data_IF_716608227166
#
_entry.id   IF_716608227166
#
_cell.length_a   1.000
_cell.length_b   1.000
_cell.length_c   1.000
_cell.angle_alpha   90.00
_cell.angle_beta   90.00
_cell.angle_gamma   90.00
#
_symmetry.space_group_name_H-M   'P 1'
#
loop_
_entity.id
_entity.type
_entity.pdbx_description
1 polymer ?
#
# COMPACT_ATOMS: atom_id res chain seq x y z
N UNK A 1 12.21 -2.13 -54.00
CA UNK A 1 10.83 -1.90 -53.64
C UNK A 1 10.10 -1.32 -54.53
N UNK A 2 8.72 -1.55 -55.59
CA UNK A 2 7.93 -1.05 -56.10
C UNK A 2 7.18 0.56 -55.56
N UNK A 3 7.31 1.36 -56.49
CA UNK A 3 6.60 2.66 -55.71
C UNK A 3 5.43 2.17 -54.88
N UNK A 4 4.42 1.48 -55.49
CA UNK A 4 2.86 0.79 -54.27
C UNK A 4 3.83 0.64 -53.11
N UNK A 5 4.62 0.03 -52.91
CA UNK A 5 4.91 -0.33 -51.38
C UNK A 5 5.85 1.13 -51.02
N UNK A 6 6.36 1.96 -51.60
CA UNK A 6 6.71 2.99 -50.89
C UNK A 6 5.06 3.92 -50.40
N UNK A 7 4.51 3.85 -50.89
CA UNK A 7 3.22 4.88 -50.72
C UNK A 7 2.25 4.32 -49.44
N UNK A 8 2.45 3.22 -49.55
CA UNK A 8 1.77 2.64 -48.44
C UNK A 8 2.57 2.47 -46.98
N UNK A 9 3.30 2.00 -47.36
CA UNK A 9 4.92 2.21 -46.03
C UNK A 9 4.71 3.87 -45.84
N UNK A 10 4.18 4.74 -46.61
CA UNK A 10 4.13 6.32 -46.11
C UNK A 10 2.87 6.49 -45.50
N UNK A 11 1.70 5.95 -46.01
CA UNK A 11 0.58 5.73 -45.41
C UNK A 11 0.35 5.42 -43.93
N UNK A 12 0.99 4.18 -44.37
CA UNK A 12 1.11 3.60 -42.46
C UNK A 12 2.17 4.18 -41.40
N UNK A 13 3.17 4.68 -41.98
CA UNK A 13 4.15 5.26 -41.13
C UNK A 13 3.94 7.29 -40.89
N UNK A 14 3.41 7.55 -41.89
CA UNK A 14 3.31 8.96 -41.72
C UNK A 14 1.23 9.29 -40.97
N UNK A 15 0.79 8.14 -40.50
CA UNK A 15 -0.09 8.50 -39.88
C UNK A 15 -0.24 7.56 -38.10
N UNK A 16 -0.28 8.86 -37.34
CA UNK A 16 -0.26 8.75 -36.06
C UNK A 16 -1.08 7.45 -34.84
N UNK A 17 -2.03 7.68 -35.40
CA UNK A 17 -2.88 7.05 -34.99
C UNK A 17 -2.63 4.90 -35.32
N UNK A 18 -2.47 5.37 -36.73
CA UNK A 18 -1.90 3.59 -36.71
C UNK A 18 -0.60 3.12 -36.20
N UNK A 19 0.30 4.39 -36.09
CA UNK A 19 1.88 4.14 -35.82
C UNK A 19 1.37 3.93 -33.65
N UNK A 20 0.39 4.36 -33.35
CA UNK A 20 -0.22 4.18 -31.88
C UNK A 20 -0.36 3.10 -31.94
N UNK A 21 -1.55 2.51 -32.48
CA UNK A 21 -1.49 1.24 -32.43
C UNK A 21 -0.66 0.26 -32.52
N UNK A 22 0.08 0.20 -33.52
CA UNK A 22 1.09 -0.39 -33.88
C UNK A 22 2.17 -0.54 -32.68
N UNK A 23 2.57 0.32 -32.01
CA UNK A 23 2.95 0.73 -30.63
C UNK A 23 2.35 -0.57 -29.48
N UNK A 24 1.21 0.11 -29.25
CA UNK A 24 0.36 -0.92 -28.70
C UNK A 24 0.71 -2.35 -28.69
N UNK A 25 1.19 -2.65 -29.67
CA UNK A 25 1.59 -4.47 -29.78
C UNK A 25 2.78 -4.52 -29.94
N UNK A 26 3.67 -3.44 -30.12
CA UNK A 26 4.84 -3.96 -29.75
C UNK A 26 5.87 -4.07 -28.56
N UNK A 27 6.20 -2.99 -27.49
CA UNK A 27 6.08 -3.32 -26.20
C UNK A 27 5.23 -2.29 -25.09
N UNK A 28 5.35 -3.26 -23.94
CA UNK A 28 4.49 -2.34 -23.06
C UNK A 28 5.62 -1.30 -21.81
N UNK A 29 7.01 -2.05 -22.78
CA UNK A 29 8.44 -1.33 -22.02
C UNK A 29 8.83 -0.09 -22.46
N UNK A 30 8.98 0.97 -21.80
CA UNK A 30 9.94 1.83 -21.95
C UNK A 30 11.75 1.84 -23.08
N UNK A 31 12.10 0.77 -22.24
CA UNK A 31 13.41 0.71 -22.75
C UNK A 31 13.49 -0.10 -24.53
N UNK A 32 12.74 -1.17 -24.86
CA UNK A 32 12.27 -1.32 -26.61
C UNK A 32 12.22 -0.52 -27.00
N UNK A 33 11.20 0.62 -26.55
CA UNK A 33 10.58 1.84 -27.30
C UNK A 33 11.75 2.68 -27.69
N UNK A 34 12.47 3.14 -26.73
CA UNK A 34 13.52 3.95 -26.82
C UNK A 34 14.37 3.33 -28.20
N UNK A 35 14.65 2.11 -28.62
CA UNK A 35 15.62 2.07 -29.50
C UNK A 35 14.92 2.46 -30.56
N UNK A 36 13.48 2.70 -30.91
CA UNK A 36 12.96 2.66 -32.01
C UNK A 36 13.05 4.00 -32.46
N UNK A 37 13.39 5.33 -31.31
CA UNK A 37 13.60 6.30 -31.88
C UNK A 37 14.06 7.08 -32.92
N UNK A 38 14.80 6.51 -33.77
CA UNK A 38 15.51 6.88 -34.82
C UNK A 38 14.97 6.77 -36.20
N UNK A 39 13.72 6.29 -36.56
CA UNK A 39 13.28 6.05 -37.96
C UNK A 39 12.41 6.79 -38.26
N UNK A 40 11.70 7.73 -37.77
CA UNK A 40 11.34 9.19 -38.85
C UNK A 40 10.63 9.88 -37.38
N UNK A 41 10.42 11.19 -38.33
CA UNK A 41 9.72 12.27 -36.87
C UNK A 41 8.38 11.55 -36.60
N UNK A 42 7.11 11.10 -37.24
CA UNK A 42 5.98 11.08 -36.68
C UNK A 42 6.15 9.37 -35.95
N UNK A 43 7.09 8.40 -36.02
CA UNK A 43 7.37 7.52 -35.18
C UNK A 43 8.11 8.10 -33.82
N UNK A 44 8.95 8.74 -34.04
CA UNK A 44 9.79 9.59 -32.45
C UNK A 44 8.60 10.35 -31.69
N UNK A 45 7.68 10.38 -32.54
CA UNK A 45 6.79 11.60 -31.56
C UNK A 45 5.59 10.82 -31.07
N UNK A 46 5.03 9.54 -31.50
CA UNK A 46 4.28 8.49 -31.01
C UNK A 46 4.95 7.77 -30.09
N UNK A 47 6.02 7.21 -30.30
CA UNK A 47 6.86 6.77 -29.23
C UNK A 47 6.99 7.68 -27.92
N UNK A 48 7.22 8.96 -28.15
CA UNK A 48 7.46 10.18 -27.26
C UNK A 48 6.39 10.18 -26.38
N UNK A 49 5.05 10.34 -26.95
CA UNK A 49 3.70 10.35 -26.60
C UNK A 49 3.33 9.06 -25.37
N UNK A 50 3.71 8.03 -26.47
CA UNK A 50 3.10 6.61 -25.72
C UNK A 50 4.63 6.59 -24.34
N UNK A 51 5.78 6.78 -24.64
CA UNK A 51 6.37 6.70 -22.91
C UNK A 51 5.88 7.72 -22.08
N UNK A 52 5.38 9.20 -22.56
CA UNK A 52 4.63 10.36 -21.51
C UNK A 52 3.16 9.26 -20.91
N UNK A 53 2.48 8.72 -22.20
CA UNK A 53 1.42 8.19 -20.90
C UNK A 53 1.86 7.11 -20.58
N UNK A 54 2.26 5.95 -20.52
CA UNK A 54 3.03 5.20 -19.36
C UNK A 54 3.43 5.77 -18.31
N UNK A 55 3.84 6.75 -18.05
CA UNK A 55 4.80 7.79 -17.02
C UNK A 55 4.11 8.66 -16.21
N UNK A 56 3.18 8.77 -17.06
CA UNK A 56 1.96 9.76 -16.25
C UNK A 56 1.48 9.48 -14.45
N UNK A 57 1.35 8.19 -14.54
CA UNK A 57 1.39 7.49 -13.29
C UNK A 57 2.53 5.87 -13.49
N UNK A 58 3.44 6.60 -12.34
CA UNK A 58 4.56 5.95 -12.10
C UNK A 58 4.27 5.12 -10.55
N UNK A 59 4.80 4.12 -10.41
CA UNK A 59 4.95 3.05 -9.79
C UNK A 59 6.50 2.47 -9.38
N UNK A 60 7.51 2.87 -7.95
CA UNK A 60 8.34 2.14 -7.79
C UNK A 60 8.35 1.06 -7.03
N UNK A 61 8.99 -0.13 -6.97
CA UNK A 61 9.22 -1.11 -6.52
C UNK A 61 10.29 -1.58 -6.58
N UNK A 62 10.69 -2.78 -5.45
CA UNK A 62 11.94 -3.42 -5.50
C UNK A 62 11.43 -5.05 -5.35
N UNK A 63 12.03 -6.07 -5.93
CA UNK A 63 11.78 -7.42 -5.96
C UNK A 63 13.42 -8.43 -5.63
N UNK A 64 13.94 -7.24 -4.69
CA UNK A 64 15.49 -8.19 -4.39
C UNK A 64 15.52 -7.65 -3.14
N UNK A 65 16.49 -8.57 -2.42
CA UNK A 65 17.10 -8.06 -1.67
C UNK A 65 18.55 -7.34 -2.09
N UNK A 66 19.01 -6.33 -1.73
CA UNK A 66 20.45 -5.44 -1.87
C UNK A 66 21.47 -6.39 -1.03
N UNK A 67 22.17 -7.28 -1.30
CA UNK A 67 23.40 -7.12 -0.12
C UNK A 67 24.31 -6.35 0.31
N UNK A 68 24.66 -6.59 1.34
CA UNK A 68 25.34 -5.34 2.35
C UNK A 68 26.35 -4.45 1.71
N UNK A 69 26.83 -5.27 0.38
CA UNK A 69 28.37 -4.57 -0.34
C UNK A 69 27.99 -3.68 -0.93
N UNK A 70 28.91 -2.19 -1.01
CA UNK A 70 28.90 -1.62 -1.44
C UNK A 70 30.31 -1.53 -2.94
N UNK A 71 29.98 -1.22 -4.14
CA UNK A 71 28.44 -0.79 -4.28
C UNK A 71 27.57 -1.53 -4.31
N UNK A 72 26.20 -1.82 -3.84
CA UNK A 72 24.77 -2.41 -3.93
C UNK A 72 24.48 -2.36 -5.54
N UNK A 73 24.56 -3.03 -6.66
CA UNK A 73 24.06 -3.27 -7.76
C UNK A 73 22.38 -3.69 -7.75
N UNK A 74 21.86 -2.74 -7.28
CA UNK A 74 19.99 -3.17 -7.11
C UNK A 74 19.58 -3.02 -8.13
N UNK A 75 18.42 -3.76 -8.70
CA UNK A 75 17.70 -3.75 -9.71
C UNK A 75 16.27 -2.79 -8.86
N UNK A 76 15.95 -1.77 -9.33
CA UNK A 76 14.63 -0.91 -9.38
C UNK A 76 13.48 -0.64 -10.48
N UNK A 77 12.31 -1.21 -9.98
CA UNK A 77 11.30 -1.26 -10.98
C UNK A 77 10.66 -0.16 -11.00
N UNK A 78 10.26 0.58 -12.24
CA UNK A 78 9.62 1.49 -12.69
C UNK A 78 9.04 1.27 -13.50
N UNK A 79 7.73 1.19 -13.26
CA UNK A 79 6.16 1.01 -14.46
C UNK A 79 7.07 -0.81 -14.71
N UNK A 80 7.37 -1.34 -14.16
CA UNK A 80 7.61 -2.89 -14.29
C UNK A 80 8.75 -3.07 -15.70
N UNK A 81 9.61 -1.49 -14.82
CA UNK A 81 10.79 -1.83 -15.79
C UNK A 81 12.18 -2.01 -15.12
N UNK A 82 12.79 -2.61 -15.56
CA UNK A 82 14.46 -3.13 -14.59
C UNK A 82 15.03 -1.82 -14.64
N UNK A 83 15.42 -1.27 -13.66
CA UNK A 83 16.46 -0.02 -13.47
C UNK A 83 17.07 -0.58 -12.69
N UNK A 84 18.64 -0.67 -12.60
CA UNK A 84 19.68 -0.53 -12.04
C UNK A 84 20.07 0.74 -11.38
N UNK A 85 19.79 0.43 -10.55
CA UNK A 85 20.24 1.87 -9.30
C UNK A 85 21.08 2.73 -9.75
N UNK A 86 22.16 2.24 -9.79
CA UNK A 86 23.73 3.28 -10.69
C UNK A 86 22.98 3.84 -12.11
N UNK A 87 21.80 3.43 -12.52
CA UNK A 87 21.51 4.15 -14.04
C UNK A 87 20.22 4.87 -13.62
N UNK A 88 19.85 5.17 -12.49
CA UNK A 88 18.38 5.93 -11.90
C UNK A 88 18.10 7.30 -12.32
N UNK A 89 19.49 7.98 -11.98
CA UNK A 89 20.22 9.60 -12.56
C UNK A 89 19.91 9.70 -13.98
N UNK A 90 20.30 9.34 -14.85
CA UNK A 90 20.62 8.83 -16.24
C UNK A 90 18.63 8.95 -16.53
N UNK A 91 18.01 7.59 -16.23
CA UNK A 91 16.62 7.90 -16.59
C UNK A 91 15.63 8.42 -16.13
N UNK A 92 15.66 9.05 -15.17
CA UNK A 92 15.10 10.05 -14.14
C UNK A 92 15.56 11.66 -15.12
N UNK A 93 16.58 11.99 -15.82
CA UNK A 93 16.68 12.68 -16.12
C UNK A 93 16.35 12.77 -17.62
N UNK A 94 16.36 11.71 -18.63
CA UNK A 94 15.64 11.32 -19.59
C UNK A 94 14.34 11.34 -19.63
N UNK A 95 13.57 10.83 -18.38
CA UNK A 95 12.11 11.10 -18.66
C UNK A 95 11.73 12.25 -18.21
N UNK A 96 12.52 13.25 -17.01
CA UNK A 96 12.00 14.70 -16.77
C UNK A 96 12.36 15.61 -18.03
N UNK A 97 13.79 15.42 -18.31
CA UNK A 97 14.34 16.73 -19.36
C UNK A 97 14.14 16.67 -20.76
N UNK A 98 14.41 15.40 -21.28
CA UNK A 98 14.29 14.97 -22.38
C UNK A 98 13.04 14.17 -23.03
N UNK A 99 11.84 13.82 -22.16
CA UNK A 99 10.79 13.26 -22.55
C UNK A 99 9.59 14.07 -22.13
N UNK A 100 10.23 15.14 -21.00
CA UNK A 100 9.01 15.87 -20.09
C UNK A 100 7.79 15.54 -19.75
N UNK A 101 7.78 14.17 -19.08
CA UNK A 101 6.72 13.45 -18.15
C UNK A 101 6.21 14.20 -17.62
N UNK A 102 4.79 13.92 -17.20
CA UNK A 102 3.78 14.98 -16.64
C UNK A 102 3.33 13.81 -15.55
N UNK A 103 4.32 13.57 -14.22
CA UNK A 103 3.58 12.53 -13.21
C UNK A 103 1.96 13.71 -12.80
N UNK A 104 1.41 12.70 -12.92
CA UNK A 104 0.36 12.68 -11.73
C UNK A 104 0.18 11.86 -10.73
N UNK A 105 0.53 10.75 -11.04
CA UNK A 105 0.40 9.73 -9.61
C UNK A 105 1.87 9.20 -9.51
N UNK A 106 2.37 9.17 -8.49
CA UNK A 106 3.46 8.42 -7.78
C UNK A 106 3.34 7.88 -6.80
N UNK A 107 3.27 6.36 -6.52
CA UNK A 107 3.51 5.29 -5.63
C UNK A 107 4.75 4.24 -5.22
N UNK A 108 5.38 4.53 -3.91
CA UNK A 108 6.66 3.68 -4.21
C UNK A 108 5.90 2.81 -2.94
N UNK A 109 6.63 1.42 -3.39
CA UNK A 109 6.52 -0.08 -2.47
C UNK A 109 7.64 -0.37 -1.99
N UNK A 110 8.63 0.21 -1.72
CA UNK A 110 10.19 -0.70 -1.58
C UNK A 110 10.15 -1.85 0.22
N UNK A 111 10.43 -2.72 0.45
CA UNK A 111 10.66 -3.36 1.32
C UNK A 111 12.22 -3.67 2.01
N UNK A 112 12.90 -3.48 0.57
CA UNK A 112 14.43 -4.09 0.92
C UNK A 112 15.58 -3.48 0.14
N UNK A 113 15.32 -2.10 0.46
CA UNK A 113 16.68 -1.31 0.59
C UNK A 113 17.99 -1.02 1.29
N UNK A 114 18.88 -1.37 0.97
CA UNK A 114 20.13 -0.56 1.83
C UNK A 114 19.78 0.81 1.88
N UNK A 115 20.08 1.72 3.53
CA UNK A 115 19.69 2.84 3.61
C UNK A 115 20.46 3.99 3.02
N UNK A 116 21.34 4.03 2.41
CA UNK A 116 22.18 4.56 1.16
C UNK A 116 20.78 4.63 0.33
N UNK A 117 20.36 3.72 -0.25
CA UNK A 117 20.06 3.36 -1.86
C UNK A 117 18.87 4.05 -1.80
N UNK A 118 18.25 3.92 -0.26
CA UNK A 118 16.51 4.35 0.13
C UNK A 118 16.63 5.69 -0.45
N UNK A 119 17.69 6.55 0.77
CA UNK A 119 18.21 8.01 0.57
C UNK A 119 18.44 8.72 -0.39
N UNK A 120 19.11 7.68 -1.46
CA UNK A 120 19.31 8.36 -2.81
C UNK A 120 18.25 8.30 -3.80
N UNK A 121 16.96 7.21 -3.82
CA UNK A 121 16.39 6.88 -4.16
C UNK A 121 15.29 8.45 -3.94
N UNK A 122 14.95 8.52 -2.44
CA UNK A 122 14.63 9.74 -2.42
C UNK A 122 14.35 10.86 -3.12
N UNK A 123 16.00 11.54 -2.81
CA UNK A 123 16.55 12.39 -3.65
C UNK A 123 16.25 12.54 -4.77
N UNK A 124 16.84 11.53 -5.36
CA UNK A 124 16.55 10.97 -6.98
C UNK A 124 14.71 11.70 -7.58
N UNK A 125 13.79 10.91 -6.67
CA UNK A 125 12.75 10.98 -7.38
C UNK A 125 11.84 12.60 -7.07
N UNK A 126 12.57 13.28 -5.59
CA UNK A 126 11.97 14.36 -5.51
C UNK A 126 12.64 15.65 -6.68
N UNK A 127 14.24 15.43 -6.82
CA UNK A 127 14.82 16.55 -7.60
C UNK A 127 15.22 16.19 -9.25
N UNK A 128 14.82 14.86 -9.84
CA UNK A 128 14.77 14.34 -11.03
C UNK A 128 14.01 14.14 -12.24
N UNK A 129 13.39 12.90 -10.87
CA UNK A 129 11.51 12.61 -11.52
C UNK A 129 10.79 13.70 -11.57
N UNK A 130 10.16 14.07 -10.05
CA UNK A 130 9.58 15.34 -10.07
C UNK A 130 10.01 16.18 -10.90
N UNK A 131 10.76 16.81 -10.32
CA UNK A 131 11.83 18.33 -10.90
C UNK A 131 10.76 19.30 -10.53
N UNK A 132 10.93 20.04 -11.30
CA UNK A 132 9.95 21.39 -11.00
C UNK A 132 8.05 21.05 -11.21
N UNK A 133 7.75 19.68 -11.47
CA UNK A 133 6.03 19.64 -11.86
C UNK A 133 5.48 19.74 -10.28
N UNK A 134 5.84 19.95 -9.21
CA UNK A 134 5.01 19.31 -8.12
C UNK A 134 4.12 19.74 -8.12
N UNK A 135 3.48 20.45 -8.72
CA UNK A 135 1.51 21.34 -9.05
C UNK A 135 0.97 20.11 -9.38
N UNK A 136 1.53 18.97 -10.33
CA UNK A 136 0.77 18.28 -10.79
C UNK A 136 0.39 16.86 -10.45
N UNK A 137 1.23 16.41 -9.45
CA UNK A 137 0.68 15.14 -8.78
C UNK A 137 -0.21 15.49 -7.85
N UNK A 138 -1.27 14.54 -8.32
CA UNK A 138 -2.72 14.81 -7.74
C UNK A 138 -2.23 13.25 -6.68
N UNK A 139 -1.68 12.17 -6.79
CA UNK A 139 -1.55 11.22 -5.85
C UNK A 139 0.04 10.58 -5.70
N UNK A 140 0.70 10.85 -3.98
CA UNK A 140 1.61 11.09 -4.04
C UNK A 140 1.99 9.65 -2.37
N UNK A 141 2.38 8.42 -2.86
CA UNK A 141 2.22 7.58 -1.56
C UNK A 141 2.75 6.65 -1.25
N UNK A 142 3.24 6.47 -0.15
CA UNK A 142 4.58 5.19 0.22
C UNK A 142 6.39 5.68 0.13
N UNK A 143 6.54 6.95 -0.09
CA UNK A 143 7.40 7.77 0.25
C UNK A 143 8.30 7.78 1.78
N UNK A 144 7.40 7.32 2.79
CA UNK A 144 7.97 6.82 4.30
C UNK A 144 8.39 5.48 3.80
N UNK A 145 8.77 4.83 2.93
CA UNK A 145 9.20 3.48 2.70
C UNK A 145 10.81 4.15 2.21
N UNK A 146 11.21 5.33 1.89
CA UNK A 146 12.41 6.09 1.81
C UNK A 146 12.57 7.40 2.40
N UNK A 147 12.19 7.97 3.16
CA UNK A 147 12.01 8.94 4.02
C UNK A 147 13.19 8.52 5.26
N UNK A 148 14.34 8.80 5.60
CA UNK A 148 14.73 8.52 6.95
C UNK A 148 14.93 10.01 8.15
N UNK A 149 14.92 10.97 7.77
CA UNK A 149 14.96 12.19 8.32
C UNK A 149 15.13 13.53 7.82
N UNK A 150 14.10 14.02 7.92
CA UNK A 150 14.81 15.66 7.06
C UNK A 150 13.38 16.52 6.94
N UNK A 151 13.30 17.70 7.13
CA UNK A 151 12.24 18.28 6.86
C UNK A 151 12.24 18.62 4.61
N UNK A 152 11.20 17.98 4.35
CA UNK A 152 11.45 17.81 2.58
C UNK A 152 10.03 19.15 2.37
N UNK A 153 10.70 20.34 2.21
CA UNK A 153 9.88 21.46 1.61
C UNK A 153 9.44 21.14 0.01
N UNK A 154 9.47 19.92 -0.78
CA UNK A 154 9.13 19.89 -2.13
C UNK A 154 7.67 18.73 -1.52
N UNK A 155 7.51 18.21 -0.31
CA UNK A 155 6.84 17.11 -0.14
C UNK A 155 5.03 17.80 0.47
N UNK A 156 5.46 18.72 1.37
CA UNK A 156 4.27 19.90 1.60
C UNK A 156 4.11 21.00 0.26
N UNK A 157 4.62 21.25 -0.35
CA UNK A 157 4.37 21.44 -1.97
C UNK A 157 3.47 20.80 -2.36
N UNK A 158 3.86 19.50 -2.58
CA UNK A 158 3.10 18.44 -3.56
C UNK A 158 2.07 18.06 -2.64
N UNK A 159 2.05 17.84 -1.69
CA UNK A 159 0.74 17.93 -0.61
C UNK A 159 -0.42 18.55 -0.97
N UNK A 160 0.07 19.91 -1.27
CA UNK A 160 -1.15 21.20 -1.33
C UNK A 160 -1.88 20.64 -2.77
N UNK A 161 -1.28 19.58 -3.69
CA UNK A 161 -1.63 19.37 -4.74
C UNK A 161 -2.70 17.87 -4.65
N UNK A 162 -2.65 17.10 -3.79
CA UNK A 162 -3.00 15.68 -4.22
C UNK A 162 -4.14 15.59 -3.01
N UNK A 163 -4.88 14.57 -3.89
CA UNK A 163 -6.34 14.19 -3.66
C UNK A 163 -5.58 13.23 -2.80
N UNK A 164 -4.66 12.25 -2.88
CA UNK A 164 -4.03 11.34 -2.17
C UNK A 164 -2.88 11.20 -2.20
N UNK A 165 -2.62 11.20 -0.80
CA UNK A 165 -1.20 12.11 -0.08
C UNK A 165 -0.88 10.87 0.88
N UNK A 166 0.38 9.80 1.05
CA UNK A 166 1.08 9.50 2.40
C UNK A 166 2.39 10.46 3.14
N UNK A 167 1.88 10.59 4.03
CA UNK A 167 3.03 11.45 4.76
C UNK A 167 4.20 10.74 5.46
N UNK A 168 5.00 11.50 4.89
CA UNK A 168 6.55 11.57 5.26
C UNK A 168 6.73 11.74 6.83
N UNK A 169 7.82 11.21 7.18
CA UNK A 169 8.07 11.58 8.34
C UNK A 169 9.35 13.44 8.27
N UNK A 170 8.76 14.02 9.07
CA UNK A 170 9.75 15.54 8.74
C UNK A 170 8.57 16.66 7.88
N UNK A 171 7.61 15.97 7.39
CA UNK A 171 6.87 16.74 6.62
C UNK A 171 5.83 17.66 7.20
N UNK A 172 6.28 19.17 7.23
CA UNK A 172 5.35 20.09 8.17
C UNK A 172 4.39 20.42 7.02
N UNK A 173 2.67 20.17 7.73
CA UNK A 173 1.56 20.55 6.36
C UNK A 173 0.98 21.58 7.71
N UNK A 174 1.73 22.12 8.61
CA UNK A 174 1.36 23.65 9.07
C UNK A 174 1.53 24.73 8.12
N UNK A 175 -0.03 24.83 7.47
CA UNK A 175 0.01 26.18 6.67
C UNK A 175 -1.16 27.00 7.24
N UNK A 176 -1.72 28.05 6.74
CA UNK A 176 -2.53 29.32 6.93
C UNK A 176 -4.30 28.28 6.01
N UNK A 177 -3.51 27.50 5.36
CA UNK A 177 -4.62 26.84 4.00
C UNK A 177 -5.05 25.52 4.60
N UNK A 178 -6.30 25.01 5.29
CA UNK A 178 -6.63 23.76 4.99
C UNK A 178 -6.68 22.57 4.07
N UNK A 179 -6.34 21.23 4.10
CA UNK A 179 -6.03 20.72 3.38
C UNK A 179 -6.81 19.43 3.63
N UNK A 180 -7.74 19.27 1.83
CA UNK A 180 -8.91 18.35 2.33
C UNK A 180 -7.71 17.24 1.13
N UNK A 181 -7.83 15.95 1.67
CA UNK A 181 -7.25 14.61 1.01
C UNK A 181 -8.96 13.75 0.94
N UNK A 182 -8.96 13.21 -0.04
CA UNK A 182 -9.92 11.66 -0.32
C UNK A 182 -9.53 10.59 0.66
N UNK A 183 -7.77 10.58 0.50
CA UNK A 183 -7.06 9.76 1.33
C UNK A 183 -6.03 10.32 1.80
N UNK A 184 -5.88 9.99 3.18
CA UNK A 184 -4.16 10.37 3.99
C UNK A 184 -3.79 9.29 4.71
N UNK A 185 -2.83 8.90 3.81
CA UNK A 185 -1.72 7.56 4.42
C UNK A 185 -0.79 7.86 5.67
N UNK A 186 -1.00 7.33 6.63
CA UNK A 186 0.07 7.26 8.00
C UNK A 186 0.73 6.01 8.07
N UNK A 187 2.19 5.54 8.23
CA UNK A 187 2.66 4.99 9.02
C UNK A 187 3.00 4.87 9.84
N UNK A 188 2.60 3.14 10.56
CA UNK A 188 2.77 2.91 11.71
C UNK A 188 4.04 3.32 12.93
N UNK A 189 4.75 3.42 12.29
CA UNK A 189 6.79 3.98 12.65
C UNK A 189 6.65 5.43 12.85
N UNK A 190 6.18 6.09 12.32
CA UNK A 190 5.69 7.48 11.87
C UNK A 190 4.87 7.87 13.04
N UNK A 191 3.97 7.07 13.73
CA UNK A 191 2.94 7.52 15.03
C UNK A 191 3.88 6.96 16.57
N UNK A 192 4.57 6.01 16.16
CA UNK A 192 5.38 6.19 17.10
C UNK A 192 6.61 6.60 17.54
N UNK A 193 7.36 6.81 16.18
CA UNK A 193 8.07 8.02 16.50
C UNK A 193 7.53 9.29 17.17
N UNK A 194 6.66 10.11 16.63
CA UNK A 194 5.85 11.23 17.41
C UNK A 194 6.26 10.47 19.19
N UNK A 195 5.31 9.80 19.39
CA UNK A 195 5.36 9.13 20.40
C UNK A 195 6.66 9.28 21.35
N UNK A 196 7.49 8.68 20.81
CA UNK A 196 8.84 8.49 21.59
C UNK A 196 9.97 9.62 21.49
N UNK A 197 9.57 10.59 20.46
CA UNK A 197 9.89 12.13 20.21
C UNK A 197 9.68 13.15 21.72
N UNK A 198 8.20 12.58 21.97
CA UNK A 198 7.51 12.76 23.06
C UNK A 198 8.66 12.34 24.36
N UNK A 199 9.38 11.35 24.44
CA UNK A 199 9.70 10.75 25.71
C UNK A 199 11.42 11.23 25.12
N UNK A 200 11.80 10.85 24.22
CA UNK A 200 13.33 11.72 24.00
C UNK A 200 13.76 12.94 24.49
N UNK A 201 12.97 13.98 24.05
CA UNK A 201 13.17 15.24 24.04
C UNK A 201 12.95 15.79 25.77
N UNK A 202 11.72 15.44 26.63
CA UNK A 202 11.30 15.52 27.86
C UNK A 202 12.95 14.89 28.87
N UNK A 203 13.78 13.83 28.26
CA UNK A 203 14.67 13.37 29.07
C UNK A 203 16.11 14.30 28.68
N UNK A 204 15.75 15.03 27.30
CA UNK A 204 17.22 15.59 27.52
C UNK A 204 17.44 16.73 27.66
N UNK A 205 16.15 17.72 28.16
CA UNK A 205 16.28 19.05 28.37
C UNK A 205 15.72 19.29 29.58
N UNK A 206 15.04 18.28 30.29
CA UNK A 206 14.51 18.74 31.76
C UNK A 206 15.28 17.58 32.83
N UNK A 207 16.54 17.65 33.75
CA UNK A 207 16.40 17.30 34.61
C UNK A 207 15.98 17.79 35.68
N UNK A 208 15.12 19.26 35.78
CA UNK A 208 14.69 20.27 36.55
C UNK A 208 13.40 20.66 35.97
N UNK A 209 12.60 20.43 36.34
CA UNK A 209 10.88 21.01 36.31
C UNK A 209 10.54 21.47 34.89
N UNK A 210 9.03 20.17 35.18
CA UNK A 210 7.41 20.37 34.41
C UNK A 210 7.17 21.48 33.97
N UNK A 211 7.86 21.91 32.66
CA UNK A 211 7.02 22.44 31.52
C UNK A 211 6.21 21.35 30.97
N UNK A 212 5.16 20.74 31.27
CA UNK A 212 4.20 19.97 30.78
C UNK A 212 3.70 20.37 29.15
N UNK A 213 3.65 22.04 29.03
CA UNK A 213 3.78 22.13 27.26
C UNK A 213 4.56 22.06 26.60
N UNK A 214 5.80 21.50 27.18
CA UNK A 214 6.62 21.27 25.97
C UNK A 214 6.92 19.54 26.06
N UNK A 215 6.59 19.10 26.66
CA UNK A 215 6.32 17.86 27.15
C UNK A 215 5.78 17.07 25.32
N UNK A 216 4.30 17.63 25.51
CA UNK A 216 3.51 17.46 24.33
C UNK A 216 3.67 17.77 22.93
N UNK A 217 4.65 18.69 22.82
CA UNK A 217 4.93 19.59 21.26
C UNK A 217 5.14 18.37 20.17
N UNK A 218 5.63 17.42 20.24
CA UNK A 218 5.60 16.83 18.76
C UNK A 218 3.89 16.23 18.52
N UNK A 219 3.46 15.86 19.48
CA UNK A 219 2.48 14.91 19.41
C UNK A 219 1.21 16.19 19.00
N UNK A 220 1.34 17.44 19.92
CA UNK A 220 -0.35 18.38 19.52
C UNK A 220 0.28 19.02 18.00
N UNK A 221 1.44 18.92 17.88
CA UNK A 221 2.15 19.94 16.46
C UNK A 221 1.38 18.61 15.22
N UNK A 222 1.36 17.43 15.68
CA UNK A 222 0.95 16.43 14.43
C UNK A 222 -0.72 16.55 14.65
N UNK A 223 -1.23 16.07 15.62
CA UNK A 223 -3.13 16.18 15.72
C UNK A 223 -3.72 17.46 15.28
N UNK A 224 -2.26 19.22 15.22
CA UNK A 224 -3.15 20.37 15.33
C UNK A 224 -3.21 20.48 13.78
N UNK A 225 -2.12 20.18 12.69
CA UNK A 225 -2.50 19.92 11.53
C UNK A 225 -3.71 20.24 10.53
N UNK A 226 -4.14 21.00 9.85
CA UNK A 226 -5.36 21.95 9.23
C UNK A 226 -5.37 20.80 8.06
N UNK A 227 -5.52 19.55 8.20
CA UNK A 227 -6.11 18.43 7.53
C UNK A 227 -7.30 18.13 7.89
N UNK A 228 -8.02 17.67 6.62
CA UNK A 228 -9.16 16.66 6.41
C UNK A 228 -9.24 15.74 5.64
N UNK A 229 -9.39 14.37 5.76
CA UNK A 229 -9.50 13.06 5.17
C UNK A 229 -10.94 12.85 4.99
N UNK A 230 -11.38 12.26 4.03
CA UNK A 230 -12.59 11.68 3.89
C UNK A 230 -12.12 9.47 4.34
N UNK A 231 -10.99 9.55 4.13
CA UNK A 231 -10.16 8.34 4.40
C UNK A 231 -8.92 8.15 5.02
N UNK A 232 -8.78 7.54 6.08
CA UNK A 232 -7.37 7.72 7.00
C UNK A 232 -6.77 6.35 6.74
N UNK A 233 -5.86 6.05 6.21
CA UNK A 233 -5.09 4.60 6.12
C UNK A 233 -4.05 4.64 6.64
N UNK A 234 -3.52 3.84 7.70
CA UNK A 234 -2.56 3.30 8.61
C UNK A 234 -1.63 2.06 7.89
N UNK A 235 -1.18 1.99 7.31
CA UNK A 235 0.34 1.39 6.85
C UNK A 235 1.18 0.46 8.28
N UNK A 236 0.42 -0.63 8.39
CA UNK A 236 1.06 -1.10 9.43
C UNK A 236 2.61 -2.54 9.03
N UNK A 237 3.08 -1.93 10.23
CA UNK A 237 4.46 -2.92 9.87
C UNK A 237 4.59 -4.46 11.13
N UNK A 238 4.68 -5.48 11.02
CA UNK A 238 4.90 -6.15 11.49
C UNK A 238 5.18 -7.72 11.37
N UNK A 239 5.54 -8.08 12.31
CA UNK A 239 5.95 -9.88 12.10
C UNK A 239 4.79 -10.83 12.50
N UNK A 240 5.21 -10.71 14.42
CA UNK A 240 4.48 -10.98 15.55
C UNK A 240 3.71 -10.53 16.41
N UNK A 241 3.85 -8.66 16.39
CA UNK A 241 3.28 -7.65 17.01
C UNK A 241 2.86 -6.43 15.68
N UNK A 242 1.49 -6.29 15.73
CA UNK A 242 1.21 -4.83 15.21
C UNK A 242 0.19 -4.32 16.44
N UNK A 243 1.08 -2.89 16.13
CA UNK A 243 -0.04 -2.03 17.03
C UNK A 243 -0.11 -0.89 16.82
N UNK A 244 -1.05 0.16 17.24
CA UNK A 244 -0.80 1.86 16.96
C UNK A 244 -0.82 2.50 18.13
N UNK A 245 -0.74 3.58 18.53
CA UNK A 245 -0.88 4.57 20.08
C UNK A 245 -1.57 4.89 19.60
N UNK A 246 -2.92 4.32 20.53
CA UNK A 246 -4.24 4.71 20.54
C UNK A 246 -5.00 5.97 20.70
N UNK A 247 -4.18 6.66 21.78
CA UNK A 247 -4.38 8.16 21.82
C UNK A 247 -4.36 9.14 20.46
N UNK A 248 -3.52 9.41 20.08
CA UNK A 248 -3.09 9.55 19.21
C UNK A 248 -3.65 9.26 17.66
N UNK A 249 -3.98 7.95 17.54
CA UNK A 249 -4.57 7.34 16.90
C UNK A 249 -5.99 8.17 16.71
N UNK A 250 -6.75 7.63 17.75
CA UNK A 250 -8.35 7.87 18.08
C UNK A 250 -8.28 9.81 17.70
N UNK A 251 -7.53 10.40 18.14
CA UNK A 251 -7.50 11.81 17.79
C UNK A 251 -7.40 11.90 16.75
N UNK A 252 -6.57 11.53 15.79
CA UNK A 252 -6.11 11.45 14.47
C UNK A 252 -7.58 11.66 13.71
N UNK A 253 -8.11 10.68 13.72
CA UNK A 253 -9.25 10.02 13.79
C UNK A 253 -10.55 10.88 13.96
N UNK A 254 -10.58 11.76 14.47
CA UNK A 254 -11.44 12.35 15.17
C UNK A 254 -11.14 14.30 14.81
N UNK A 255 -10.17 14.71 15.06
CA UNK A 255 -9.71 15.92 14.56
C UNK A 255 -9.90 16.00 13.07
N UNK A 256 -9.05 14.92 12.22
CA UNK A 256 -9.06 15.16 10.99
C UNK A 256 -10.40 14.92 10.23
N UNK A 257 -11.73 14.54 10.69
CA UNK A 257 -12.66 14.16 10.74
C UNK A 257 -12.95 13.08 9.50
N UNK A 258 -11.98 12.15 9.91
CA UNK A 258 -11.98 11.14 9.05
C UNK A 258 -13.18 9.93 9.31
N UNK A 259 -13.94 9.73 8.00
CA UNK A 259 -15.41 9.21 7.87
C UNK A 259 -15.12 7.42 7.80
N UNK A 260 -13.90 7.38 7.09
CA UNK A 260 -13.51 5.77 6.88
C UNK A 260 -11.84 6.23 7.13
N UNK A 261 -11.65 4.58 7.80
CA UNK A 261 -10.40 4.05 8.57
C UNK A 261 -10.08 2.86 7.13
N UNK A 262 -9.04 2.65 6.61
CA UNK A 262 -8.18 1.69 5.87
C UNK A 262 -7.01 1.38 6.57
N UNK A 263 -7.09 0.32 6.77
CA UNK A 263 -5.89 -0.81 7.69
C UNK A 263 -5.16 -1.28 6.76
N UNK A 264 -3.66 -1.02 6.72
CA UNK A 264 -2.48 -1.79 5.69
C UNK A 264 -1.68 -2.74 6.24
N UNK A 265 -2.30 -3.44 6.62
CA UNK A 265 -1.24 -5.31 7.28
C UNK A 265 -0.20 -5.59 6.19
N UNK A 266 1.24 -5.23 6.39
CA UNK A 266 1.97 -5.61 5.75
C UNK A 266 3.05 -6.48 7.05
N UNK A 267 2.33 -7.58 6.64
CA UNK A 267 3.23 -9.03 7.50
C UNK A 267 4.61 -9.40 6.96
N UNK A 268 5.35 -9.35 7.40
CA UNK A 268 7.08 -10.37 7.52
C UNK A 268 7.48 -8.81 6.37
N UNK A 269 6.37 -7.95 6.04
CA UNK A 269 7.69 -6.70 5.37
C UNK A 269 8.55 -6.12 6.09
N UNK A 270 10.49 -6.21 5.77
CA UNK A 270 10.99 -5.59 6.66
C UNK A 270 11.35 -4.34 6.04
N UNK A 271 10.51 -3.32 7.56
CA UNK A 271 10.60 -1.79 7.22
C UNK A 271 11.93 -1.92 8.49
N UNK A 272 12.96 -1.06 7.83
CA UNK A 272 14.03 -1.08 8.97
C UNK A 272 13.66 0.04 10.16
N UNK A 273 12.93 1.12 10.14
CA UNK A 273 12.35 1.76 11.21
C UNK A 273 11.37 1.28 12.07
N UNK A 274 10.39 0.20 11.43
CA UNK A 274 9.60 -0.45 12.72
C UNK A 274 10.39 -2.19 13.27
N UNK A 275 11.36 -2.45 12.47
CA UNK A 275 12.16 -3.04 13.55
C UNK A 275 13.01 -2.63 14.75
N UNK A 276 13.43 -1.85 14.57
CA UNK A 276 14.09 -0.64 16.00
C UNK A 276 12.89 -0.12 16.52
N UNK A 277 11.76 -0.09 16.15
CA UNK A 277 10.43 -0.16 17.06
C UNK A 277 10.26 -1.34 17.84
N UNK A 278 10.22 -2.49 17.30
CA UNK A 278 9.97 -3.85 17.84
C UNK A 278 10.76 -4.00 18.27
N UNK A 279 12.06 -3.88 18.45
CA UNK A 279 13.25 -3.90 19.39
C UNK A 279 12.89 -3.66 20.99
N UNK A 280 12.04 -3.06 21.09
CA UNK A 280 11.64 -2.78 22.75
C UNK A 280 10.11 -2.93 22.66
N UNK A 281 9.80 -4.25 23.35
CA UNK A 281 8.83 -5.03 23.61
C UNK A 281 8.05 -4.39 24.39
N UNK A 282 8.17 -4.29 25.49
CA UNK A 282 8.09 -3.03 26.71
C UNK A 282 6.53 -2.11 25.82
N UNK A 283 6.98 -0.89 24.80
CA UNK A 283 6.42 0.08 24.20
C UNK A 283 5.22 -0.65 23.91
N UNK A 284 5.23 -1.96 23.48
CA UNK A 284 4.03 -2.52 22.32
C UNK A 284 2.69 -2.77 23.52
N UNK A 285 3.38 -4.03 24.82
CA UNK A 285 2.50 -4.61 25.28
C UNK A 285 1.87 -3.67 26.49
N UNK A 286 1.85 -2.08 26.35
CA UNK A 286 1.15 -1.16 27.03
C UNK A 286 -0.19 -1.28 26.50
N UNK A 287 -1.14 -1.39 27.51
CA UNK A 287 -2.52 -0.97 27.05
C UNK A 287 -2.64 0.47 26.38
N UNK A 288 -2.08 1.41 26.70
CA UNK A 288 -2.00 2.41 25.89
C UNK A 288 -1.78 2.70 24.23
N UNK A 289 -1.52 1.28 23.48
CA UNK A 289 -1.49 0.70 22.13
C UNK A 289 -2.56 0.20 21.95
N UNK A 290 -3.49 0.25 20.82
CA UNK A 290 -4.14 -1.13 20.19
C UNK A 290 -3.58 -2.25 19.30
N UNK A 291 -4.26 -3.26 20.07
CA UNK A 291 -2.96 -4.11 19.90
C UNK A 291 -3.97 -5.61 18.86
N UNK A 292 -3.29 -5.37 18.12
CA UNK A 292 -4.17 -5.93 16.61
C UNK A 292 -4.36 -7.86 16.85
N UNK A 293 -3.13 -8.41 17.39
CA UNK A 293 -2.81 -9.51 18.14
C UNK A 293 -3.60 -9.97 18.88
N UNK A 294 -3.81 -8.93 20.11
CA UNK A 294 -3.62 -9.52 21.39
C UNK A 294 -5.08 -10.48 21.50
N UNK A 295 -5.30 -11.23 22.80
CA UNK A 295 -6.64 -11.58 23.22
C UNK A 295 -8.21 -10.27 23.06
N UNK A 296 -8.59 -10.34 22.29
CA UNK A 296 -9.67 -9.99 21.74
C UNK A 296 -10.84 -9.29 22.80
N UNK A 297 -11.16 -9.55 23.98
CA UNK A 297 -11.53 -9.50 25.20
C UNK A 297 -10.96 -8.29 26.19
N UNK A 298 -9.47 -8.14 26.11
CA UNK A 298 -9.24 -6.92 26.67
C UNK A 298 -8.70 -5.53 25.92
N UNK A 299 -8.83 -5.57 24.75
CA UNK A 299 -9.09 -4.59 24.27
C UNK A 299 -10.31 -3.15 24.37
N UNK A 300 -10.03 -1.99 24.35
CA UNK A 300 -11.27 -1.65 24.93
C UNK A 300 -11.90 -1.07 23.12
N UNK A 301 -13.41 -0.78 23.78
CA UNK A 301 -13.92 -0.24 22.65
C UNK A 301 -14.34 1.06 22.27
N UNK A 302 -13.69 2.22 21.04
CA UNK A 302 -13.76 2.85 20.63
C UNK A 302 -14.89 3.78 20.55
N UNK A 303 -15.37 5.57 21.17
CA UNK A 303 -16.52 5.79 20.78
C UNK A 303 -16.19 6.38 19.14
N UNK A 304 -15.18 6.42 18.71
CA UNK A 304 -15.82 6.77 17.23
C UNK A 304 -16.05 6.18 16.32
N UNK A 305 -17.72 6.05 15.91
CA UNK A 305 -18.18 5.46 15.34
C UNK A 305 -18.22 5.77 13.79
N UNK A 306 -17.35 5.23 12.58
CA UNK A 306 -16.77 5.38 11.46
C UNK A 306 -18.20 4.88 10.39
N UNK A 307 -17.92 5.25 9.06
CA UNK A 307 -19.26 4.84 7.95
C UNK A 307 -18.70 3.70 7.73
N UNK A 308 -17.35 3.15 7.33
CA UNK A 308 -16.48 1.81 6.89
C UNK A 308 -14.80 2.11 7.53
N UNK A 309 -14.81 0.47 7.62
CA UNK A 309 -13.43 0.07 8.00
C UNK A 309 -12.80 -0.87 6.92
N UNK A 310 -12.08 -0.65 6.44
CA UNK A 310 -11.25 -1.69 5.32
C UNK A 310 -10.01 -2.03 5.78
N UNK A 311 -9.78 -3.45 5.78
CA UNK A 311 -8.65 -4.24 6.09
C UNK A 311 -8.38 -4.63 4.78
N UNK A 312 -6.58 -4.31 5.09
CA UNK A 312 -5.85 -5.22 3.59
C UNK A 312 -5.17 -6.23 4.75
N UNK A 313 -5.03 -7.35 4.17
CA UNK A 313 -4.13 -8.21 5.04
C UNK A 313 -3.08 -9.06 3.87
N UNK A 314 -1.76 -8.10 3.59
CA UNK A 314 -0.96 -8.13 3.13
C UNK A 314 0.29 -9.33 3.77
N UNK A 315 0.38 -10.88 3.76
CA UNK A 315 1.81 -11.31 3.72
C UNK A 315 2.92 -11.99 3.30
N UNK A 316 3.91 -11.99 3.99
CA UNK A 316 4.63 -12.91 3.02
C UNK A 316 4.36 -14.15 2.86
N UNK A 317 5.16 -15.03 1.99
CA UNK A 317 4.82 -16.22 1.85
C UNK A 317 5.25 -17.08 2.85
N UNK A 318 6.50 -16.58 3.41
CA UNK A 318 6.73 -17.49 5.08
C UNK A 318 5.64 -17.33 6.24
N UNK A 319 4.89 -16.65 6.26
CA UNK A 319 3.77 -15.97 6.86
C UNK A 319 2.27 -16.75 6.71
N UNK A 320 2.04 -17.18 5.14
CA UNK A 320 1.01 -18.18 4.30
C UNK A 320 1.32 -18.91 4.96
N UNK A 321 2.50 -19.54 4.65
CA UNK A 321 2.91 -20.65 4.90
C UNK A 321 2.61 -21.37 6.18
N UNK A 322 3.20 -20.05 7.84
CA UNK A 322 2.14 -20.56 8.93
C UNK A 322 1.15 -20.58 9.10
N UNK A 323 0.31 -19.51 8.27
CA UNK A 323 -0.70 -19.53 8.70
C UNK A 323 -1.67 -21.13 7.97
N UNK A 324 -1.32 -21.27 6.88
CA UNK A 324 -1.60 -22.71 6.30
C UNK A 324 -1.18 -24.05 7.17
N UNK A 325 -0.07 -24.10 7.58
CA UNK A 325 0.51 -25.23 8.65
C UNK A 325 -0.38 -24.92 10.05
N UNK A 326 -1.10 -24.09 10.66
CA UNK A 326 -2.06 -23.88 11.52
C UNK A 326 -3.68 -24.19 10.72
N UNK A 327 -3.76 -24.06 9.68
CA UNK A 327 -5.07 -24.85 9.21
C UNK A 327 -5.71 -25.99 9.59
N UNK A 328 -4.70 -27.21 9.80
CA UNK A 328 -4.70 -28.28 10.54
C UNK A 328 -4.67 -28.36 11.89
N UNK A 329 -4.89 -27.33 12.52
CA UNK A 329 -4.70 -27.28 14.38
C UNK A 329 -5.59 -26.27 14.44
N UNK A 330 -6.54 -26.24 15.58
CA UNK A 330 -6.98 -25.38 16.33
C UNK A 330 -5.74 -24.80 17.43
N UNK A 331 -4.89 -24.43 16.80
CA UNK A 331 -3.72 -23.41 17.34
C UNK A 331 -4.47 -21.93 17.39
N UNK A 332 -4.00 -21.56 18.87
CA UNK A 332 -4.45 -19.91 18.41
C UNK A 332 -3.10 -19.64 17.75
N UNK A 333 -3.55 -18.59 16.34
CA UNK A 333 -3.14 -18.05 15.34
C UNK A 333 -2.92 -16.29 16.59
N UNK A 334 -2.26 -16.09 16.15
CA UNK A 334 -1.81 -14.31 17.05
C UNK A 334 -2.73 -12.78 15.86
N UNK A 335 -3.11 -13.85 14.52
CA UNK A 335 -3.94 -13.07 13.63
C UNK A 335 -5.09 -13.30 14.08
N UNK A 336 -5.49 -14.37 14.82
CA UNK A 336 -6.97 -15.01 15.05
C UNK A 336 -7.80 -13.34 15.12
N UNK A 337 -7.36 -12.91 16.23
CA UNK A 337 -8.26 -11.64 16.82
C UNK A 337 -7.54 -10.19 16.23
N UNK A 338 -7.47 -10.18 15.14
CA UNK A 338 -7.14 -8.85 13.95
C UNK A 338 -8.85 -8.47 13.79
N UNK A 339 -9.17 -9.59 13.28
CA UNK A 339 -10.39 -8.96 12.95
C UNK A 339 -11.58 -7.81 14.19
N UNK A 340 -11.55 -8.89 14.93
CA UNK A 340 -12.05 -8.36 16.61
C UNK A 340 -11.76 -7.30 17.03
N UNK A 341 -10.41 -6.88 17.10
CA UNK A 341 -9.32 -5.85 17.21
C UNK A 341 -9.96 -4.80 17.10
N UNK A 342 -9.89 -4.81 15.33
CA UNK A 342 -10.35 -4.09 14.50
C UNK A 342 -11.57 -3.14 14.67
N UNK A 343 -12.54 -4.31 15.06
CA UNK A 343 -14.15 -4.02 15.32
C UNK A 343 -14.16 -2.94 16.42
N UNK A 344 -13.25 -3.23 17.74
CA UNK A 344 -13.00 -2.64 18.97
C UNK A 344 -12.75 -1.22 18.82
N UNK A 345 -11.56 -1.54 18.20
CA UNK A 345 -10.80 0.16 17.67
C UNK A 345 -11.22 0.95 17.16
N UNK A 346 -11.64 0.87 15.94
CA UNK A 346 -12.81 0.99 14.88
C UNK A 346 -13.94 0.20 14.52
N UNK A 347 -14.97 1.11 15.42
CA UNK A 347 -16.33 0.57 15.75
C UNK A 347 -16.60 0.80 14.03
N UNK A 348 -17.56 0.28 13.52
CA UNK A 348 -18.05 0.32 12.16
C UNK A 348 -19.59 -0.61 11.49
N UNK A 349 -20.58 0.20 11.44
CA UNK A 349 -21.42 -0.89 10.13
C UNK A 349 -20.75 -1.70 9.21
N UNK A 350 -19.92 -1.28 8.51
CA UNK A 350 -19.36 -1.75 7.51
C UNK A 350 -18.01 -2.14 7.41
N UNK A 351 -17.41 -3.52 7.54
CA UNK A 351 -16.20 -3.82 7.68
C UNK A 351 -15.96 -4.69 6.40
N UNK A 352 -14.69 -4.37 5.20
CA UNK A 352 -14.69 -4.88 4.32
C UNK A 352 -13.10 -5.36 4.56
N UNK A 353 -12.66 -6.64 4.81
CA UNK A 353 -11.61 -7.55 4.73
C UNK A 353 -11.09 -8.01 3.38
N UNK A 354 -10.20 -7.41 2.89
CA UNK A 354 -9.51 -7.92 1.65
C UNK A 354 -7.96 -8.20 1.36
N UNK A 355 -7.89 -9.61 1.40
CA UNK A 355 -6.70 -10.35 0.53
C UNK A 355 -5.67 -9.68 -0.10
N UNK A 356 -4.65 -10.09 -0.01
CA UNK A 356 -3.83 -9.30 -0.97
C UNK A 356 -3.90 -10.19 -2.46
N UNK A 357 -3.71 -9.79 -3.42
CA UNK A 357 -3.74 -10.30 -4.90
C UNK A 357 -2.44 -10.81 -5.02
N UNK A 358 -1.43 -10.55 -4.26
CA UNK A 358 0.04 -11.11 -4.54
C UNK A 358 0.18 -12.36 -4.20
N UNK A 359 -0.24 -12.58 -2.98
CA UNK A 359 -0.39 -13.75 -2.32
C UNK A 359 -1.08 -15.05 -2.54
N UNK A 360 -1.33 -15.39 -3.86
CA UNK A 360 -1.60 -16.40 -4.16
C UNK A 360 -0.79 -17.75 -4.13
N UNK A 361 -0.67 -18.23 -3.10
CA UNK A 361 -0.09 -19.52 -2.82
C UNK A 361 -0.98 -20.18 -1.46
N UNK A 362 -2.41 -20.09 -1.60
CA UNK A 362 -3.23 -20.73 -0.59
C UNK A 362 -3.56 -22.03 -1.66
N UNK A 363 -3.18 -22.83 -1.09
CA UNK A 363 -3.35 -24.36 -2.36
C UNK A 363 -4.65 -24.49 -2.73
N UNK A 364 -5.10 -24.21 -4.10
CA UNK A 364 -6.76 -24.97 -4.17
C UNK A 364 -7.78 -25.17 -3.12
N UNK A 365 -6.81 -26.88 -2.80
CA UNK A 365 -7.30 -27.78 -1.68
C UNK A 365 -7.05 -26.90 -0.36
N UNK A 366 -6.75 -26.17 -0.14
CA UNK A 366 -6.87 -25.17 1.22
C UNK A 366 -7.84 -24.19 1.42
N UNK A 367 -8.40 -23.78 -0.20
CA UNK A 367 -9.17 -22.83 0.13
C UNK A 367 -10.13 -22.49 1.15
N UNK A 368 -10.97 -23.83 1.24
CA UNK A 368 -12.00 -23.99 2.24
C UNK A 368 -11.23 -24.27 3.82
N UNK A 369 -10.69 -24.33 4.20
CA UNK A 369 -9.68 -24.50 5.75
C UNK A 369 -9.58 -23.02 5.80
N UNK A 370 -8.97 -22.33 4.88
CA UNK A 370 -8.63 -20.97 5.29
C UNK A 370 -9.91 -20.04 5.27
N UNK A 371 -10.92 -20.15 4.68
CA UNK A 371 -12.24 -19.75 4.76
C UNK A 371 -12.69 -20.33 6.33
N UNK A 372 -13.22 -21.54 6.63
CA UNK A 372 -13.55 -21.47 8.11
C UNK A 372 -12.64 -20.87 9.00
N UNK A 373 -11.44 -20.68 9.43
CA UNK A 373 -10.39 -19.92 9.21
C UNK A 373 -11.50 -18.49 10.08
N UNK A 374 -11.04 -17.74 8.56
CA UNK A 374 -11.38 -16.25 8.60
C UNK A 374 -13.11 -16.08 9.24
N UNK A 375 -13.69 -17.07 8.61
CA UNK A 375 -15.22 -17.19 9.22
C UNK A 375 -15.81 -16.90 11.21
N UNK A 376 -15.04 -17.98 11.43
CA UNK A 376 -14.91 -17.92 12.85
C UNK A 376 -14.03 -16.78 13.24
N UNK A 377 -12.72 -16.13 13.13
CA UNK A 377 -12.59 -14.86 13.17
C UNK A 377 -13.69 -13.98 13.37
N UNK A 378 -14.38 -13.99 12.67
CA UNK A 378 -15.64 -12.77 12.88
C UNK A 378 -16.51 -13.15 14.36
N UNK A 379 -16.63 -14.14 14.46
CA UNK A 379 -17.44 -14.53 15.59
C UNK A 379 -16.92 -13.99 16.81
N UNK A 380 -15.95 -13.81 17.06
CA UNK A 380 -15.01 -13.80 18.16
C UNK A 380 -15.61 -12.56 18.87
N UNK A 381 -15.94 -11.54 18.50
CA UNK A 381 -16.96 -10.46 19.06
C UNK A 381 -17.93 -9.88 17.98
N UNK A 382 -18.71 -10.72 17.90
CA UNK A 382 -20.54 -10.16 17.45
C UNK A 382 -20.66 -9.14 17.72
N UNK A 383 -20.19 -7.92 17.21
CA UNK A 383 -21.17 -6.50 17.04
C UNK A 383 -22.41 -6.94 17.00
N UNK A 384 -23.74 -6.78 17.43
CA UNK A 384 -25.18 -6.84 17.15
C UNK A 384 -25.10 -5.55 16.38
N UNK A 385 -25.02 -5.71 14.90
CA UNK A 385 -26.03 -4.71 13.41
C UNK A 385 -24.56 -4.51 12.69
N UNK A 386 -23.18 -5.39 13.15
CA UNK A 386 -22.16 -5.16 12.25
C UNK A 386 -21.97 -5.76 10.94
N UNK A 387 -21.76 -5.87 9.31
CA UNK A 387 -21.74 -6.65 8.71
C UNK A 387 -20.09 -6.61 8.44
N UNK A 388 -19.74 -7.74 8.18
CA UNK A 388 -18.04 -8.05 7.59
C UNK A 388 -18.43 -8.87 6.38
N UNK A 389 -17.74 -8.04 5.41
CA UNK A 389 -17.69 -8.29 3.74
C UNK A 389 -16.30 -8.80 3.26
N UNK A 390 -15.97 -9.92 2.90
CA UNK A 390 -14.73 -10.46 2.65
C UNK A 390 -14.52 -10.12 1.01
N UNK A 391 -13.08 -9.43 0.46
CA UNK A 391 -12.79 -9.47 -1.02
C UNK A 391 -11.54 -10.39 -1.21
N UNK A 392 -11.80 -11.09 -1.84
CA UNK A 392 -11.26 -12.45 -2.31
C UNK A 392 -10.79 -12.51 -3.64
N UNK A 393 -9.56 -12.49 -4.10
CA UNK A 393 -8.98 -12.31 -5.41
C UNK A 393 -8.13 -13.60 -5.86
N UNK A 394 -8.38 -14.36 -6.55
CA UNK A 394 -7.91 -15.71 -7.17
C UNK A 394 -7.47 -15.58 -8.88
N UNK A 395 -6.39 -16.20 -9.24
CA UNK A 395 -5.60 -16.28 -10.20
C UNK A 395 -6.43 -17.38 -11.10
N UNK A 396 -7.06 -16.83 -12.20
CA UNK A 396 -7.47 -17.96 -13.03
C UNK A 396 -6.50 -18.25 -14.00
N UNK A 397 -5.73 -19.30 -13.69
CA UNK A 397 -4.78 -19.75 -15.00
C UNK A 397 -5.56 -20.68 -16.08
N UNK A 398 -5.54 -20.56 -16.92
CA UNK A 398 -6.24 -21.18 -18.57
C UNK A 398 -5.52 -22.88 -18.13
N UNK A 399 -4.65 -22.98 -17.62
CA UNK A 399 -3.75 -24.57 -17.45
C UNK A 399 -4.75 -25.35 -16.77
N UNK A 400 -4.74 -24.61 -15.52
CA UNK A 400 -4.87 -25.27 -14.27
C UNK A 400 -6.32 -24.19 -14.00
N UNK A 401 -7.74 -25.22 -14.23
CA UNK A 401 -8.73 -24.80 -13.53
C UNK A 401 -9.10 -24.18 -12.15
N UNK A 402 -8.50 -23.48 -11.19
CA UNK A 402 -9.00 -23.05 -9.87
C UNK A 402 -10.39 -23.88 -10.17
N UNK A 403 -10.14 -25.31 -9.09
CA UNK A 403 -11.52 -25.61 -8.74
C UNK A 403 -12.03 -24.17 -7.53
N UNK A 404 -12.79 -23.60 -7.93
CA UNK A 404 -13.76 -22.17 -6.69
C UNK A 404 -13.77 -23.34 -6.20
N UNK A 405 -13.86 -22.81 -4.48
CA UNK A 405 -14.91 -24.27 -4.14
C UNK A 405 -16.49 -24.19 -4.21
N UNK A 406 -16.87 -25.17 -4.56
CA UNK A 406 -18.16 -25.23 -4.53
C UNK A 406 -19.30 -23.76 -3.61
N UNK A 407 -18.76 -23.74 -2.48
CA UNK A 407 -19.18 -22.88 -1.44
C UNK A 407 -19.19 -21.19 -2.66
N UNK A 408 -18.04 -20.72 -3.55
CA UNK A 408 -18.53 -19.52 -4.47
C UNK A 408 -19.58 -19.77 -5.59
N UNK A 409 -19.89 -20.79 -5.49
CA UNK A 409 -21.06 -20.72 -7.11
C UNK A 409 -22.55 -21.25 -6.36
N UNK A 410 -22.81 -21.28 -4.94
CA UNK A 410 -24.11 -21.69 -4.40
C UNK A 410 -23.78 -20.44 -2.54
N UNK A 411 -24.75 -20.06 -2.54
CA UNK A 411 -25.36 -19.82 -1.23
C UNK A 411 -25.18 -20.74 -0.11
N UNK A 412 -23.87 -22.10 -0.26
CA UNK A 412 -24.17 -23.00 0.06
C UNK A 412 -23.69 -22.62 1.92
N UNK A 413 -24.32 -23.84 2.23
CA UNK A 413 -24.10 -24.24 3.88
C UNK A 413 -22.49 -24.69 3.87
N UNK A 414 -21.55 -24.25 4.82
CA UNK A 414 -20.85 -24.81 5.13
C UNK A 414 -21.38 -25.87 6.50
N UNK A 415 -21.45 -26.87 6.48
CA UNK A 415 -21.79 -27.83 7.82
C UNK A 415 -20.39 -28.35 8.28
N UNK A 416 -20.09 -27.72 9.22
CA UNK A 416 -18.89 -28.53 9.55
C UNK A 416 -19.34 -29.54 10.79
N UNK A 417 -19.17 -30.89 10.58
CA UNK A 417 -19.25 -32.12 11.69
C UNK A 417 -20.02 -31.95 12.87
N UNK A 418 -19.67 -30.59 12.90
CA UNK A 418 -20.52 -30.12 14.49
C UNK A 418 -21.81 -29.12 14.00
N UNK A 419 -23.12 -29.20 14.59
CA UNK A 419 -23.84 -27.87 14.19
C UNK A 419 -23.78 -26.66 14.43
N UNK A 420 -22.84 -26.48 15.52
CA UNK A 420 -22.31 -25.10 15.70
C UNK A 420 -21.20 -24.34 14.29
N UNK A 421 -21.20 -25.24 13.63
CA UNK A 421 -20.20 -24.30 12.54
C UNK A 421 -21.22 -24.70 10.93
N UNK A 422 -22.45 -24.39 11.33
CA UNK A 422 -23.15 -23.97 10.12
C UNK A 422 -23.39 -22.11 10.04
N UNK A 423 -22.36 -22.19 8.51
CA UNK A 423 -22.53 -20.75 8.04
C UNK A 423 -23.39 -20.78 6.61
N UNK A 424 -24.10 -19.39 6.61
CA UNK A 424 -24.64 -18.81 5.72
C UNK A 424 -23.90 -17.77 4.96
N UNK A 425 -23.41 -17.80 3.47
CA UNK A 425 -23.39 -17.11 2.57
C UNK A 425 -23.99 -16.10 1.89
N UNK A 426 -24.64 -15.05 2.97
CA UNK A 426 -25.86 -13.99 2.97
C UNK A 426 -25.78 -13.50 0.92
N UNK A 427 -24.63 -13.09 0.63
CA UNK A 427 -24.68 -12.83 -0.86
C UNK A 427 -23.18 -12.92 -1.09
N UNK A 428 -23.28 -13.62 -2.13
CA UNK A 428 -21.92 -13.95 -2.92
C UNK A 428 -22.03 -13.08 -4.23
N UNK A 429 -21.04 -12.17 -4.39
CA UNK A 429 -20.95 -11.22 -5.43
C UNK A 429 -19.50 -11.41 -6.33
N UNK A 430 -20.06 -10.97 -7.87
CA UNK A 430 -18.05 -11.05 -8.68
C UNK A 430 -18.16 -9.95 -8.65
N UNK A 431 -16.93 -9.18 -7.83
CA UNK A 431 -16.08 -8.57 -7.96
C UNK A 431 -16.05 -8.05 -9.49
N UNK A 432 -15.77 -6.52 -9.83
CA UNK A 432 -15.38 -6.30 -11.41
C UNK A 432 -14.01 -6.85 -11.36
N UNK A 433 -13.20 -7.26 -12.32
CA UNK A 433 -11.79 -8.01 -12.51
C UNK A 433 -11.11 -7.01 -12.46
N UNK A 434 -10.16 -7.12 -11.20
CA UNK A 434 -8.92 -6.14 -11.41
C UNK A 434 -7.48 -6.58 -11.98
N UNK A 435 -7.24 -5.85 -13.06
CA UNK A 435 -6.01 -5.70 -13.95
C UNK A 435 -4.62 -5.19 -13.31
N UNK A 436 -4.16 -6.21 -12.41
CA UNK A 436 -2.54 -5.51 -11.95
C UNK A 436 -1.43 -6.34 -12.73
N UNK A 437 -0.70 -5.32 -13.02
CA UNK A 437 0.75 -5.01 -13.49
C UNK A 437 1.28 -5.54 -12.82
N UNK A 438 1.88 -6.57 -13.20
CA UNK A 438 3.35 -7.06 -11.76
C UNK A 438 4.21 -6.19 -12.40
N UNK A 439 4.93 -6.58 -11.01
CA UNK A 439 6.50 -5.70 -11.38
C UNK A 439 7.23 -6.30 -12.81
N UNK A 440 6.97 -7.31 -13.14
CA UNK A 440 7.67 -7.44 -14.77
C UNK A 440 6.55 -7.10 -16.35
N UNK A 441 5.46 -6.31 -16.16
CA UNK A 441 4.88 -6.06 -16.82
C UNK A 441 4.02 -7.15 -17.08
N UNK A 442 3.99 -8.54 -17.02
CA UNK A 442 2.78 -9.30 -16.99
C UNK A 442 1.16 -8.43 -16.13
N UNK A 443 0.61 -8.86 -17.07
CA UNK A 443 -0.53 -8.33 -16.86
C UNK A 443 -1.66 -9.60 -16.43
N UNK A 444 -1.61 -9.88 -14.65
CA UNK A 444 -2.45 -10.67 -13.96
C UNK A 444 -3.84 -10.38 -13.74
N UNK A 445 -4.86 -11.03 -14.26
CA UNK A 445 -6.31 -10.71 -14.31
C UNK A 445 -6.86 -11.37 -13.10
N UNK A 446 -6.95 -10.52 -12.28
CA UNK A 446 -7.58 -10.93 -11.02
C UNK A 446 -9.45 -11.24 -10.80
N UNK A 447 -9.32 -11.91 -10.94
CA UNK A 447 -11.52 -12.54 -10.35
C UNK A 447 -11.32 -12.20 -9.08
N UNK A 448 -12.63 -11.31 -8.80
CA UNK A 448 -12.74 -11.26 -7.59
C UNK A 448 -14.18 -11.59 -7.32
N UNK A 449 -14.26 -11.90 -5.91
CA UNK A 449 -15.76 -12.32 -5.42
C UNK A 449 -15.82 -11.81 -3.94
N UNK A 450 -16.75 -11.36 -3.66
CA UNK A 450 -17.34 -11.06 -2.72
C UNK A 450 -18.45 -11.54 -1.42
N UNK A 451 -18.38 -11.59 -1.07
CA UNK A 451 -19.50 -12.75 0.49
C UNK A 451 -19.47 -11.77 1.72
N UNK A 452 -20.87 -11.54 2.15
CA UNK A 452 -21.01 -11.23 3.19
C UNK A 452 -21.26 -12.39 4.58
N UNK A 453 -21.02 -11.96 5.57
CA UNK A 453 -21.16 -12.63 6.16
C UNK A 453 -22.40 -12.28 7.64
#
# INVERSE_FOLDING_TARGET
MSEDNTYIVNQVFMNEILIGKILDHVSIQTKPLVKLRLVSRHLNLAVLYKIRKEHSEIIIHNLGHCDKHLPCICTVFINSQDICNLKLHAYFQFLNKRVKINICKLQVQIEHFDKVVQFQLHRLILKELIGSNEDRIREFTGMFDLSYYGWDLKAERIARHCIRFGMQEGVDLHGSQLLNFDVFEVAEPHLHGIVNADKFEVRRIYTDEEDEEMVYFPINRFLKMPITCDTLTFILYGKDIVSLPRTITHQAVSNWNAKNVNLNFRFGAHNVMAEKFHECPENFKNPVNIQFVAPWNIEPVSANLLESVEIKLQYTDDILLTIEDQLDYDYYSPYDNIIANVQRAFPSRNMIVKLSETNVLIAPENMHKVFAKFIRLTEQNQQRNGSVTFKLYYEEDDRIPIKVPHIFNSSARLVGEQPEHCWYLDEILNIPKETIKSPFGCVTVWYGKMFRL
#
